data_IF_500014850212
#
_entry.id   IF_500014850212
#
_cell.length_a   1.000
_cell.length_b   1.000
_cell.length_c   1.000
_cell.angle_alpha   90.00
_cell.angle_beta   90.00
_cell.angle_gamma   90.00
#
_symmetry.space_group_name_H-M   'P 1'
#
loop_
_entity.id
_entity.type
_entity.pdbx_description
1 polymer ?
#
# COMPACT_ATOMS: atom_id res chain seq x y z
N UNK A 1 -1.03 11.48 9.65
CA UNK A 1 0.01 12.41 8.37
C UNK A 1 0.53 13.41 9.10
N UNK A 2 2.16 13.88 8.59
CA UNK A 2 3.09 14.53 10.10
C UNK A 2 3.04 16.02 8.93
N UNK A 3 1.45 16.55 8.97
CA UNK A 3 1.54 17.86 8.32
C UNK A 3 -0.39 18.54 9.35
N UNK A 4 0.27 19.71 9.18
CA UNK A 4 -0.65 20.64 9.92
C UNK A 4 -1.77 20.77 9.47
N UNK A 5 -2.95 20.67 9.64
CA UNK A 5 -4.18 20.88 9.24
C UNK A 5 -4.75 21.95 8.22
N UNK A 6 -3.78 22.94 8.56
CA UNK A 6 -4.17 24.62 8.34
C UNK A 6 -2.71 24.65 7.21
N UNK A 7 -1.88 23.86 6.86
CA UNK A 7 -0.69 24.26 5.56
C UNK A 7 -1.38 24.63 4.77
N UNK A 8 -0.66 25.76 3.92
CA UNK A 8 -1.19 26.43 2.51
C UNK A 8 -0.44 25.98 1.64
N UNK A 9 -1.31 25.33 0.58
CA UNK A 9 -0.61 24.82 -1.00
C UNK A 9 0.08 25.20 -1.36
N UNK A 10 1.05 26.40 -0.82
CA UNK A 10 1.93 27.11 -0.98
C UNK A 10 3.68 26.78 -0.81
N UNK A 11 3.22 25.75 0.66
CA UNK A 11 4.50 25.97 1.33
C UNK A 11 4.79 24.85 0.58
N UNK A 12 3.91 23.22 0.39
CA UNK A 12 4.98 22.09 0.15
C UNK A 12 3.61 21.29 -1.46
N UNK A 13 3.42 21.96 -2.40
CA UNK A 13 3.14 21.03 -3.38
C UNK A 13 3.12 19.38 -3.80
N UNK A 14 4.40 18.76 -3.13
CA UNK A 14 4.60 17.11 -3.45
C UNK A 14 3.83 16.22 -2.08
N UNK A 15 3.72 16.72 -1.20
CA UNK A 15 2.91 16.57 -0.04
C UNK A 15 1.08 16.54 -0.40
N UNK A 16 0.44 17.92 -0.89
CA UNK A 16 -0.56 17.51 -1.42
C UNK A 16 -0.95 16.61 -2.49
N UNK A 17 0.10 16.54 -3.80
CA UNK A 17 -0.12 15.19 -4.35
C UNK A 17 0.21 13.83 -3.82
N UNK A 18 0.99 13.60 -2.97
CA UNK A 18 1.28 12.64 -2.40
C UNK A 18 0.21 11.61 -1.33
N UNK A 19 -0.66 13.09 -0.81
CA UNK A 19 -1.99 12.59 -0.30
C UNK A 19 -2.99 12.17 -1.17
N UNK A 20 -3.02 12.92 -2.17
CA UNK A 20 -4.10 12.32 -3.44
C UNK A 20 -4.38 11.26 -3.37
N UNK A 21 -2.92 10.93 -3.88
CA UNK A 21 -2.44 9.71 -5.17
C UNK A 21 -2.13 8.49 -3.88
N UNK A 22 -1.98 8.55 -2.68
CA UNK A 22 -2.39 7.55 -1.13
C UNK A 22 -3.93 7.45 -1.49
N UNK A 23 -4.82 8.45 -1.76
CA UNK A 23 -5.90 8.52 -1.36
C UNK A 23 -6.80 7.10 -2.28
N UNK A 24 -6.26 7.35 -3.34
CA UNK A 24 -6.70 6.93 -4.80
C UNK A 24 -5.96 5.68 -5.03
N UNK A 25 -4.63 5.48 -4.39
CA UNK A 25 -3.82 3.87 -3.98
C UNK A 25 -5.28 3.10 -2.60
N UNK A 26 -5.64 3.97 -1.83
CA UNK A 26 -6.28 2.99 -0.78
C UNK A 26 -7.67 2.89 -1.32
N UNK A 27 -8.61 3.29 -2.23
CA UNK A 27 -9.27 3.33 -2.63
C UNK A 27 -9.32 1.85 -3.96
N UNK A 28 -8.58 1.79 -4.51
CA UNK A 28 -8.50 0.98 -5.38
C UNK A 28 -7.92 -0.24 -4.71
N UNK A 29 -7.01 -0.52 -3.59
CA UNK A 29 -6.77 -1.67 -3.20
C UNK A 29 -7.97 -2.18 -2.10
N UNK A 30 -8.88 -1.48 -1.50
CA UNK A 30 -9.71 -1.16 -1.20
C UNK A 30 -10.76 -1.94 -1.40
N UNK A 31 -11.28 -1.54 -2.53
CA UNK A 31 -12.20 -1.61 -3.70
C UNK A 31 -11.92 -3.65 -4.59
N UNK A 32 -10.65 -3.34 -4.81
CA UNK A 32 -10.52 -4.91 -5.32
C UNK A 32 -10.31 -6.42 -3.97
N UNK A 33 -10.11 -5.89 -2.72
CA UNK A 33 -10.13 -6.92 -1.69
C UNK A 33 -11.84 -7.31 -1.55
N UNK A 34 -12.77 -6.38 -1.47
CA UNK A 34 -14.04 -6.57 -1.40
C UNK A 34 -14.70 -6.85 -2.33
N UNK A 35 -13.99 -6.92 -3.71
CA UNK A 35 -14.44 -7.79 -5.21
C UNK A 35 -14.05 -9.11 -4.55
N UNK A 36 -12.33 -9.29 -4.82
CA UNK A 36 -12.20 -10.47 -4.46
C UNK A 36 -12.80 -11.25 -3.65
N UNK A 37 -13.39 -11.22 -2.30
CA UNK A 37 -14.43 -11.26 -0.80
C UNK A 37 -15.40 -11.97 -1.59
N UNK A 38 -16.55 -10.77 -2.05
CA UNK A 38 -17.87 -10.86 -2.73
C UNK A 38 -17.76 -12.18 -3.43
N UNK A 39 -16.42 -12.18 -4.69
CA UNK A 39 -16.17 -13.23 -5.92
C UNK A 39 -15.97 -14.83 -5.06
N UNK A 40 -14.75 -14.76 -4.28
CA UNK A 40 -14.83 -15.64 -3.64
C UNK A 40 -15.62 -16.46 -2.79
N UNK A 41 -16.93 -15.55 -2.18
CA UNK A 41 -18.00 -16.01 -0.89
C UNK A 41 -19.09 -16.52 -2.34
N UNK A 42 -19.23 -16.18 -3.30
CA UNK A 42 -20.86 -16.35 -4.68
C UNK A 42 -20.47 -17.24 -5.51
N UNK A 43 -18.70 -17.32 -6.02
CA UNK A 43 -18.50 -18.19 -7.22
C UNK A 43 -18.01 -19.23 -6.20
N UNK A 44 -18.72 -20.55 -7.34
CA UNK A 44 -18.40 -22.52 -7.40
C UNK A 44 -17.24 -22.65 -7.88
N UNK A 45 -17.28 -21.78 -9.14
CA UNK A 45 -15.76 -21.63 -9.89
C UNK A 45 -15.10 -20.81 -9.84
N UNK A 46 -13.53 -20.52 -9.51
CA UNK A 46 -12.87 -19.48 -8.87
C UNK A 46 -11.97 -19.40 -10.05
N UNK A 47 -12.38 -19.23 -11.42
CA UNK A 47 -11.86 -19.36 -12.43
C UNK A 47 -10.72 -18.07 -12.57
N UNK A 48 -9.54 -18.19 -12.94
CA UNK A 48 -8.77 -17.43 -13.79
C UNK A 48 -8.48 -16.18 -13.26
N UNK A 49 -9.65 -15.19 -12.89
CA UNK A 49 -9.35 -13.60 -12.71
C UNK A 49 -8.74 -13.75 -11.43
N UNK A 50 -9.52 -14.72 -10.30
CA UNK A 50 -8.67 -14.84 -9.06
C UNK A 50 -7.22 -15.53 -9.16
N UNK A 51 -6.90 -15.84 -9.87
CA UNK A 51 -5.90 -16.59 -10.14
C UNK A 51 -4.31 -15.38 -10.42
N UNK A 52 -4.53 -14.00 -10.84
CA UNK A 52 -4.09 -13.11 -10.71
C UNK A 52 -3.62 -12.08 -10.86
N UNK A 53 -5.07 -11.13 -11.04
CA UNK A 53 -4.99 -10.14 -10.88
C UNK A 53 -5.08 -9.08 -9.04
N UNK A 54 -5.64 -10.50 -8.25
CA UNK A 54 -5.50 -9.67 -6.30
C UNK A 54 -3.73 -9.46 -6.21
N UNK A 55 -3.23 -10.56 -6.62
CA UNK A 55 -2.10 -10.34 -5.53
C UNK A 55 -1.34 -9.44 -6.37
N UNK A 56 -1.17 -9.31 -7.63
CA UNK A 56 -0.24 -8.02 -8.38
C UNK A 56 -0.96 -6.44 -7.70
N UNK A 57 -2.34 -6.43 -7.45
CA UNK A 57 -2.44 -5.16 -7.15
C UNK A 57 -2.26 -4.50 -5.32
N UNK A 58 -2.19 -6.17 -4.69
CA UNK A 58 -1.61 -5.59 -3.61
C UNK A 58 -0.07 -5.53 -3.57
N UNK A 59 0.83 -5.99 -4.17
CA UNK A 59 2.51 -5.77 -4.34
C UNK A 59 2.71 -4.52 -5.21
N UNK A 60 1.86 -4.16 -6.04
CA UNK A 60 1.99 -2.81 -6.45
C UNK A 60 1.59 -2.05 -5.65
N UNK A 61 0.53 -2.03 -5.03
CA UNK A 61 0.10 -0.75 -3.78
C UNK A 61 1.21 -0.60 -2.59
N UNK A 62 1.87 -2.25 -2.09
CA UNK A 62 2.97 -2.22 -1.11
C UNK A 62 4.10 -1.58 -1.77
N UNK A 63 4.14 -1.42 -3.13
CA UNK A 63 5.49 -0.83 -3.66
C UNK A 63 5.19 0.94 -3.96
N UNK A 64 4.40 0.82 -5.07
CA UNK A 64 4.03 2.29 -4.78
C UNK A 64 3.51 3.20 -3.23
N UNK A 65 2.89 2.38 -2.37
CA UNK A 65 2.94 3.36 -1.08
C UNK A 65 4.44 3.33 -0.84
N UNK A 66 5.18 2.41 -0.42
CA UNK A 66 6.61 2.21 0.01
C UNK A 66 7.14 3.67 -0.49
N UNK A 67 7.22 3.61 -1.84
CA UNK A 67 7.92 4.57 -2.63
C UNK A 67 7.70 5.87 -2.23
N UNK A 68 5.95 6.21 -2.03
CA UNK A 68 5.74 7.02 -2.27
C UNK A 68 6.18 7.76 -1.04
N UNK A 69 6.76 6.41 0.08
CA UNK A 69 6.85 7.19 1.74
C UNK A 69 8.66 7.45 1.44
N UNK A 70 9.00 7.00 0.72
CA UNK A 70 10.85 7.11 0.47
C UNK A 70 10.95 8.52 -0.22
N UNK A 71 9.92 9.01 -0.93
CA UNK A 71 9.92 9.95 -1.48
C UNK A 71 9.15 11.24 -0.66
N UNK A 72 8.61 10.82 0.20
CA UNK A 72 8.54 11.80 1.33
C UNK A 72 9.40 12.03 2.14
N UNK A 73 10.52 13.17 1.66
CA UNK A 73 11.68 13.13 2.65
C UNK A 73 10.79 14.80 2.77
N UNK A 74 10.32 15.01 3.70
CA UNK A 74 9.62 16.29 4.61
C UNK A 74 10.72 17.39 4.39
N UNK A 75 10.92 18.18 3.02
CA UNK A 75 11.64 19.49 3.68
C UNK A 75 11.35 20.50 4.44
N UNK A 76 9.87 20.32 5.37
CA UNK A 76 9.55 20.87 6.57
C UNK A 76 10.67 20.20 7.63
N UNK A 77 11.08 19.55 7.89
CA UNK A 77 11.79 18.11 8.56
C UNK A 77 13.18 19.45 8.52
N UNK A 78 14.02 18.94 7.09
CA UNK A 78 15.15 20.02 7.04
C UNK A 78 14.91 20.95 6.81
N UNK A 79 13.84 22.02 6.35
CA UNK A 79 14.22 23.68 6.14
C UNK A 79 12.76 23.91 6.09
N UNK A 80 12.39 24.33 7.33
CA UNK A 80 10.86 24.56 7.85
C UNK A 80 11.17 26.52 7.61
N UNK A 81 10.53 26.72 5.95
CA UNK A 81 10.62 28.08 6.33
C UNK A 81 9.32 28.65 7.06
N UNK A 82 8.46 28.59 8.09
CA UNK A 82 7.38 29.01 9.11
C UNK A 82 8.70 29.23 10.28
N UNK A 83 9.52 28.64 10.35
CA UNK A 83 10.60 28.39 11.57
C UNK A 83 11.77 29.53 11.43
N UNK A 84 11.86 29.71 10.21
CA UNK A 84 13.04 30.90 9.15
C UNK A 84 11.93 31.87 9.46
N UNK A 85 10.58 32.28 9.13
CA UNK A 85 9.60 33.31 9.26
C UNK A 85 9.53 33.58 11.23
N UNK A 86 9.36 32.77 12.01
CA UNK A 86 9.30 33.06 13.47
C UNK A 86 10.30 33.86 13.84
N UNK A 87 11.64 33.36 13.56
CA UNK A 87 13.08 33.57 13.74
C UNK A 87 13.48 34.72 13.31
N UNK A 88 12.78 35.58 12.41
CA UNK A 88 12.99 37.16 11.97
C UNK A 88 12.69 37.93 12.55
N UNK A 89 12.00 38.07 13.48
CA UNK A 89 11.69 39.10 14.18
C UNK A 89 11.94 39.32 15.89
N UNK A 90 13.14 38.29 16.11
CA UNK A 90 13.59 38.06 17.86
C UNK A 90 12.43 37.97 18.73
N UNK A 91 11.48 37.85 18.46
CA UNK A 91 10.15 38.11 19.41
C UNK A 91 10.13 36.15 20.17
N UNK A 92 10.15 35.42 19.56
CA UNK A 92 10.21 34.44 20.00
C UNK A 92 11.34 33.22 20.24
N UNK A 93 12.06 33.44 21.84
CA UNK A 93 13.32 32.92 22.19
C UNK A 93 13.52 31.62 22.70
N UNK A 94 12.16 31.12 22.20
CA UNK A 94 12.13 29.37 23.23
C UNK A 94 10.90 28.50 22.78
N UNK A 95 11.32 28.11 21.49
CA UNK A 95 10.18 27.11 20.55
C UNK A 95 11.34 26.32 20.55
N UNK A 96 12.02 25.12 21.71
CA UNK A 96 12.64 24.03 21.32
C UNK A 96 11.97 22.93 20.34
N UNK A 97 12.17 23.17 19.26
CA UNK A 97 11.64 22.14 18.17
C UNK A 97 12.62 20.86 18.81
N UNK A 98 12.15 19.31 18.34
CA UNK A 98 12.24 18.51 18.90
C UNK A 98 14.04 18.16 18.00
N UNK A 99 15.39 17.94 17.85
CA UNK A 99 16.27 17.90 16.98
C UNK A 99 15.63 16.59 16.00
N UNK A 100 14.81 15.74 16.48
CA UNK A 100 14.13 14.64 15.54
C UNK A 100 12.55 14.87 15.44
N UNK A 101 12.75 14.68 13.49
CA UNK A 101 10.83 14.71 13.42
C UNK A 101 10.32 12.97 13.62
N UNK A 102 9.75 13.00 14.50
CA UNK A 102 8.98 11.84 14.79
C UNK A 102 7.79 12.05 13.49
N UNK A 103 7.69 10.15 13.72
CA UNK A 103 6.63 9.76 12.33
C UNK A 103 5.24 10.47 12.79
N UNK A 104 4.47 11.03 13.25
CA UNK A 104 3.03 10.35 13.62
C UNK A 104 2.15 10.10 13.01
N UNK A 105 1.62 9.01 13.79
CA UNK A 105 0.54 7.98 14.23
C UNK A 105 -0.12 7.78 12.40
N UNK A 106 -0.26 8.66 12.18
CA UNK A 106 -0.94 7.52 10.69
C UNK A 106 0.34 7.61 9.39
N UNK A 107 1.26 8.13 10.01
CA UNK A 107 2.29 7.82 8.67
C UNK A 107 2.73 6.29 9.19
N UNK A 108 2.66 5.88 10.87
CA UNK A 108 2.63 4.41 11.23
C UNK A 108 2.29 3.84 10.98
N UNK A 109 0.55 4.11 10.87
CA UNK A 109 -0.40 3.50 10.66
C UNK A 109 -0.11 2.92 8.68
N UNK A 110 0.26 3.69 8.20
CA UNK A 110 -0.14 3.45 6.21
C UNK A 110 1.44 2.70 6.24
N UNK A 111 2.55 2.89 7.43
CA UNK A 111 3.72 2.28 7.01
C UNK A 111 3.63 0.42 7.45
N UNK A 112 2.45 0.39 8.10
CA UNK A 112 1.94 -0.86 8.75
C UNK A 112 1.45 -2.02 7.96
N UNK A 113 -0.06 -0.79 7.12
CA UNK A 113 -0.51 -1.09 6.34
C UNK A 113 -0.03 -1.32 4.82
N UNK A 114 1.51 -0.98 4.59
CA UNK A 114 1.99 -1.09 3.51
C UNK A 114 2.27 -2.29 3.85
N UNK A 115 3.29 -2.82 4.82
CA UNK A 115 3.44 -3.95 5.12
C UNK A 115 2.78 -5.03 5.06
N UNK A 116 1.32 -4.97 5.55
CA UNK A 116 0.31 -5.75 5.62
C UNK A 116 -0.12 -6.41 4.12
N UNK A 117 0.21 -4.91 3.44
CA UNK A 117 -0.36 -5.07 1.72
C UNK A 117 0.31 -6.71 1.11
N UNK A 118 1.89 -5.80 1.37
CA UNK A 118 2.93 -6.96 0.95
C UNK A 118 2.77 -8.26 1.12
N UNK A 119 2.79 -8.55 2.44
CA UNK A 119 2.40 -9.94 3.09
C UNK A 119 1.47 -10.51 2.18
N UNK A 120 0.12 -9.57 2.34
CA UNK A 120 -1.00 -10.17 1.38
C UNK A 120 -0.81 -10.69 -0.21
N UNK A 121 0.02 -9.86 -0.38
CA UNK A 121 0.54 -9.99 -1.95
C UNK A 121 1.33 -11.28 -1.89
N UNK A 122 2.32 -11.94 -1.01
CA UNK A 122 3.49 -12.85 -1.09
C UNK A 122 2.62 -13.78 -0.73
N UNK A 123 1.66 -14.11 0.18
CA UNK A 123 0.76 -14.89 0.71
C UNK A 123 -0.58 -15.48 -0.49
N UNK A 124 -0.56 -14.33 -1.12
CA UNK A 124 -1.86 -14.99 -2.68
C UNK A 124 -0.55 -15.77 -3.60
N UNK A 125 0.51 -15.25 -4.04
CA UNK A 125 0.95 -15.72 -4.77
C UNK A 125 1.88 -17.15 -4.65
N UNK A 126 1.69 -17.48 -3.02
CA UNK A 126 2.37 -18.63 -2.68
C UNK A 126 0.81 -19.67 -2.62
N UNK A 127 -0.20 -19.12 -2.56
CA UNK A 127 -1.60 -19.60 -2.23
C UNK A 127 -1.56 -20.18 -4.26
N UNK A 128 -1.49 -19.57 -5.02
CA UNK A 128 -2.31 -19.72 -6.31
C UNK A 128 -1.13 -20.68 -6.90
N UNK A 129 -0.16 -20.68 -6.55
CA UNK A 129 1.34 -21.38 -6.85
C UNK A 129 0.79 -23.35 -6.21
N UNK A 130 0.29 -23.15 -4.95
CA UNK A 130 -0.07 -24.53 -4.66
C UNK A 130 -1.34 -24.84 -4.95
N UNK A 131 -2.44 -24.03 -5.76
CA UNK A 131 -3.69 -24.48 -6.27
C UNK A 131 -3.19 -24.73 -7.77
N UNK A 132 -2.37 -24.35 -8.38
CA UNK A 132 -1.63 -24.59 -9.96
C UNK A 132 -1.31 -26.23 -9.60
N UNK A 133 0.12 -26.29 -9.08
CA UNK A 133 0.28 -27.91 -8.72
C UNK A 133 -0.58 -28.54 -8.38
N UNK A 134 -1.41 -28.69 -7.78
CA UNK A 134 -2.68 -29.46 -7.18
C UNK A 134 -3.46 -29.68 -8.66
N UNK A 135 -3.92 -28.86 -9.57
CA UNK A 135 -4.38 -28.65 -10.54
C UNK A 135 -4.10 -29.56 -11.38
N UNK A 136 -2.83 -29.26 -12.13
CA UNK A 136 -1.94 -29.74 -13.02
C UNK A 136 -2.02 -31.52 -12.53
N UNK A 137 -1.97 -31.77 -10.99
CA UNK A 137 -1.70 -33.36 -10.48
C UNK A 137 -3.04 -34.00 -10.71
N UNK A 138 -4.20 -33.32 -10.90
CA UNK A 138 -5.63 -34.00 -11.34
C UNK A 138 -5.63 -34.15 -12.78
N UNK A 139 -5.59 -33.09 -13.10
CA UNK A 139 -5.70 -33.40 -14.74
C UNK A 139 -4.32 -34.39 -15.14
N UNK A 140 -3.32 -34.92 -14.53
CA UNK A 140 -2.64 -35.81 -15.15
C UNK A 140 -2.88 -37.51 -14.42
N UNK A 141 -3.67 -36.99 -13.56
CA UNK A 141 -4.37 -38.38 -12.79
C UNK A 141 -5.87 -38.69 -13.64
N UNK A 142 -6.49 -37.72 -14.07
CA UNK A 142 -7.50 -38.01 -15.12
C UNK A 142 -7.15 -38.29 -16.14
N UNK A 143 -6.03 -37.96 -17.30
CA UNK A 143 -5.65 -38.75 -18.22
C UNK A 143 -5.38 -39.70 -18.44
N UNK A 144 -4.39 -39.98 -16.94
CA UNK A 144 -3.85 -41.84 -16.70
C UNK A 144 -5.40 -42.77 -16.11
N UNK A 145 -6.23 -42.29 -16.09
CA UNK A 145 -7.37 -43.50 -15.63
C UNK A 145 -8.11 -43.46 -17.03
N UNK A 146 -8.14 -42.16 -17.90
CA UNK A 146 -8.67 -43.02 -18.89
C UNK A 146 -8.46 -43.53 -19.81
N UNK A 147 -6.93 -43.48 -19.77
CA UNK A 147 -5.63 -44.24 -20.35
C UNK A 147 -5.95 -45.68 -20.39
N UNK A 148 -5.69 -46.17 -18.82
CA UNK A 148 -6.24 -47.87 -18.32
C UNK A 148 -7.34 -48.66 -18.86
N UNK A 149 -8.29 -47.61 -19.11
CA UNK A 149 -9.96 -48.00 -19.79
C UNK A 149 -10.30 -48.72 -21.09
N UNK A 150 -8.80 -48.63 -21.91
CA UNK A 150 -8.92 -48.90 -23.25
C UNK A 150 -7.38 -50.21 -23.52
#
# INVERSE_FOLDING_TARGET
MLYPENMRPDDDAYWEVARIIMGILWVVAVGMLVFACCTACCSKELDTLHRGAPPLVYMLFCILSGLLFLVLDSNLCKNNRLVQSLNVDGKVTSVEFPETCSLGTGGILVAIATALWGLAGVLSVMAQRKASKSTEANEALTEALISDDV
#
